data_IF_734011410148
#
_entry.id   IF_734011410148
#
_cell.length_a   1.000
_cell.length_b   1.000
_cell.length_c   1.000
_cell.angle_alpha   90.00
_cell.angle_beta   90.00
_cell.angle_gamma   90.00
#
_symmetry.space_group_name_H-M   'P 1'
#
loop_
_entity.id
_entity.type
_entity.pdbx_description
1 polymer ?
#
# COMPACT_ATOMS: atom_id res chain seq x y z
N UNK A 1 68.45 -23.10 11.94
CA UNK A 1 67.02 -22.00 12.33
C UNK A 1 66.30 -21.32 11.32
N UNK A 2 65.25 -22.50 10.88
CA UNK A 2 64.03 -21.47 10.01
C UNK A 2 63.14 -21.15 10.25
N UNK A 3 62.73 -19.91 10.67
CA UNK A 3 61.40 -19.75 10.82
C UNK A 3 60.41 -20.07 9.91
N UNK A 4 59.30 -20.88 9.60
CA UNK A 4 58.24 -20.83 8.07
C UNK A 4 56.94 -19.92 9.10
N UNK A 5 56.54 -19.35 7.96
CA UNK A 5 55.62 -18.26 8.06
C UNK A 5 54.21 -18.99 7.69
N UNK A 6 53.30 -19.58 8.28
CA UNK A 6 51.74 -19.82 8.04
C UNK A 6 51.04 -18.98 6.96
N UNK A 7 50.39 -19.21 6.22
CA UNK A 7 49.30 -18.45 5.33
C UNK A 7 48.16 -18.07 6.08
N UNK A 8 47.76 -16.95 6.60
CA UNK A 8 46.24 -17.16 6.77
C UNK A 8 45.22 -17.23 5.41
N UNK A 9 44.83 -18.31 5.47
CA UNK A 9 43.44 -18.01 4.77
C UNK A 9 41.74 -17.76 5.28
N UNK A 10 42.17 -16.71 4.08
CA UNK A 10 40.82 -15.72 4.08
C UNK A 10 39.82 -16.38 3.39
N UNK A 11 38.81 -17.78 4.33
CA UNK A 11 37.71 -18.50 3.86
C UNK A 11 36.78 -17.19 3.36
N UNK A 12 36.33 -16.74 2.76
CA UNK A 12 35.38 -15.62 2.54
C UNK A 12 34.50 -17.01 1.56
N UNK A 13 33.68 -17.76 1.90
CA UNK A 13 33.02 -18.59 1.25
C UNK A 13 30.89 -17.68 1.73
N UNK A 14 31.11 -16.89 0.55
CA UNK A 14 29.26 -16.14 0.59
C UNK A 14 29.01 -17.14 -0.12
N UNK A 15 27.91 -18.21 0.16
CA UNK A 15 27.02 -18.61 -0.06
C UNK A 15 26.25 -18.07 -1.01
N UNK A 16 25.92 -18.95 -2.28
CA UNK A 16 25.06 -18.01 -3.27
C UNK A 16 24.08 -18.17 -2.59
N UNK A 17 23.07 -17.23 -2.70
CA UNK A 17 21.71 -17.08 -2.48
C UNK A 17 20.91 -17.80 -3.19
N UNK A 18 20.04 -18.82 -3.19
CA UNK A 18 19.40 -19.28 -4.04
C UNK A 18 18.48 -19.42 -4.49
N UNK A 19 18.17 -18.90 -6.20
CA UNK A 19 17.19 -18.05 -6.38
C UNK A 19 15.92 -18.62 -5.72
N UNK A 20 14.61 -17.97 -5.23
CA UNK A 20 13.38 -18.72 -5.16
C UNK A 20 12.84 -19.05 -5.93
N UNK A 21 12.53 -19.99 -6.59
CA UNK A 21 12.18 -20.61 -7.98
C UNK A 21 10.49 -20.23 -7.58
N UNK A 22 9.71 -19.16 -7.54
CA UNK A 22 8.64 -19.01 -7.93
C UNK A 22 7.90 -20.01 -9.24
N UNK A 23 7.04 -21.36 -8.47
CA UNK A 23 6.41 -21.81 -9.78
C UNK A 23 6.27 -21.04 -11.06
N UNK A 24 6.62 -20.96 -12.32
CA UNK A 24 5.98 -20.35 -13.25
C UNK A 24 4.41 -20.72 -13.56
N UNK A 25 4.04 -19.51 -12.86
CA UNK A 25 2.17 -19.61 -13.06
C UNK A 25 2.53 -19.24 -14.64
N UNK A 26 1.93 -20.16 -15.23
CA UNK A 26 1.43 -20.25 -17.01
C UNK A 26 0.29 -19.05 -16.63
N UNK A 27 0.91 -18.36 -17.83
CA UNK A 27 -0.10 -17.16 -18.72
C UNK A 27 -1.66 -17.58 -18.84
N UNK A 28 -2.20 -18.09 -17.77
CA UNK A 28 -3.84 -18.34 -17.70
C UNK A 28 -4.37 -16.88 -17.70
N UNK A 29 -5.22 -16.61 -18.48
CA UNK A 29 -6.05 -15.73 -18.77
C UNK A 29 -7.24 -15.59 -18.09
N UNK A 30 -7.42 -16.05 -17.09
CA UNK A 30 -7.93 -16.05 -15.94
C UNK A 30 -7.64 -15.73 -14.90
N UNK A 31 -8.41 -13.94 -14.75
CA UNK A 31 -8.35 -13.27 -14.33
C UNK A 31 -8.31 -13.39 -12.61
N UNK A 32 -7.83 -13.91 -11.86
CA UNK A 32 -8.59 -14.83 -10.47
C UNK A 32 -7.27 -13.78 -9.53
N UNK A 33 -7.99 -13.48 -8.54
CA UNK A 33 -7.18 -12.87 -7.34
C UNK A 33 -5.77 -12.66 -7.46
N UNK A 34 -5.77 -11.84 -6.64
CA UNK A 34 -3.93 -10.96 -6.16
C UNK A 34 -4.08 -11.80 -4.51
N UNK A 35 -3.20 -12.44 -5.03
CA UNK A 35 -2.64 -13.56 -4.02
C UNK A 35 -2.23 -12.47 -2.33
N UNK A 36 -2.23 -13.01 -1.25
CA UNK A 36 -1.64 -11.84 -0.14
C UNK A 36 -0.11 -11.78 -0.38
N UNK A 37 0.34 -10.71 0.04
CA UNK A 37 1.64 -10.10 -0.10
C UNK A 37 2.10 -10.16 -1.89
N UNK A 38 0.86 -9.84 -3.35
CA UNK A 38 1.43 -9.26 -4.01
C UNK A 38 0.69 -8.47 -4.54
N UNK A 39 1.03 -7.86 -5.80
CA UNK A 39 0.10 -6.25 -6.07
C UNK A 39 0.40 -7.00 -7.95
N UNK A 40 -0.98 -6.03 -8.45
CA UNK A 40 -0.50 -5.89 -9.77
C UNK A 40 0.43 -5.11 -10.04
N UNK A 41 1.22 -5.30 -11.64
CA UNK A 41 2.22 -4.18 -12.07
C UNK A 41 1.98 -2.70 -11.83
N UNK A 42 0.20 -3.01 -12.62
CA UNK A 42 0.07 -1.71 -12.89
C UNK A 42 0.57 -0.39 -13.59
N UNK A 43 0.78 1.06 -12.57
CA UNK A 43 1.74 1.75 -13.17
C UNK A 43 3.22 1.59 -13.27
N UNK A 44 3.39 0.29 -12.43
CA UNK A 44 5.21 0.02 -12.01
C UNK A 44 5.32 -0.71 -13.66
N UNK A 45 4.52 -0.88 -14.18
CA UNK A 45 5.26 -1.37 -16.07
C UNK A 45 6.17 -0.40 -16.59
N UNK A 46 5.66 1.22 -16.03
CA UNK A 46 6.81 2.15 -16.24
C UNK A 46 8.37 2.21 -16.12
N UNK A 47 8.79 1.37 -15.15
CA UNK A 47 9.52 1.05 -14.66
C UNK A 47 10.98 0.77 -15.99
N UNK A 48 10.61 0.18 -16.76
CA UNK A 48 11.00 -0.13 -17.80
C UNK A 48 11.20 0.89 -19.09
N UNK A 49 10.24 1.21 -19.17
CA UNK A 49 10.54 2.63 -20.01
C UNK A 49 11.40 3.79 -19.70
N UNK A 50 10.77 3.82 -18.17
CA UNK A 50 11.86 5.17 -17.11
C UNK A 50 13.41 4.91 -17.46
N UNK A 51 14.07 3.29 -16.98
CA UNK A 51 15.00 2.88 -17.07
C UNK A 51 15.71 2.88 -18.46
N UNK A 52 15.10 3.04 -19.21
CA UNK A 52 15.84 3.04 -20.76
C UNK A 52 16.01 4.64 -21.06
N UNK A 53 14.77 5.70 -20.88
CA UNK A 53 14.85 6.91 -20.65
C UNK A 53 16.19 8.17 -19.87
N UNK A 54 17.07 6.82 -18.82
CA UNK A 54 18.13 6.82 -18.27
C UNK A 54 19.52 6.47 -19.00
N UNK A 55 18.82 5.99 -20.27
CA UNK A 55 20.27 4.98 -20.64
C UNK A 55 20.21 3.95 -20.03
N UNK A 56 19.43 3.29 -19.43
CA UNK A 56 19.50 1.85 -18.85
C UNK A 56 18.91 0.47 -19.38
N UNK A 57 19.57 -0.56 -19.36
CA UNK A 57 19.06 -1.86 -19.61
C UNK A 57 17.88 -1.94 -18.47
N UNK A 58 16.71 -2.47 -18.55
CA UNK A 58 15.87 -2.66 -17.55
C UNK A 58 16.48 -4.08 -17.10
N UNK A 59 16.48 -5.03 -17.92
CA UNK A 59 16.44 -6.62 -17.94
C UNK A 59 17.07 -7.24 -16.88
N UNK A 60 18.81 -6.46 -16.37
CA UNK A 60 19.27 -6.57 -15.28
C UNK A 60 19.11 -6.61 -13.57
N UNK A 61 18.50 -5.34 -14.10
CA UNK A 61 17.93 -4.66 -12.62
C UNK A 61 16.32 -5.65 -12.46
N UNK A 62 15.77 -6.05 -13.25
CA UNK A 62 14.45 -6.78 -12.78
C UNK A 62 15.00 -7.75 -12.51
N UNK A 63 15.67 -9.00 -13.21
CA UNK A 63 16.10 -10.20 -12.61
C UNK A 63 16.87 -9.64 -11.26
N UNK A 64 17.63 -9.21 -10.91
CA UNK A 64 18.55 -9.17 -10.17
C UNK A 64 17.59 -9.10 -8.56
N UNK A 65 16.59 -8.07 -9.15
CA UNK A 65 15.02 -7.97 -8.41
C UNK A 65 14.23 -9.30 -7.81
N UNK A 66 14.56 -10.46 -8.89
CA UNK A 66 13.54 -11.43 -8.74
C UNK A 66 12.30 -11.74 -9.85
N UNK A 67 12.48 -11.04 -10.50
CA UNK A 67 11.41 -10.54 -11.93
C UNK A 67 12.04 -11.05 -13.14
N UNK A 68 10.42 -11.65 -13.76
CA UNK A 68 10.80 -11.78 -15.59
C UNK A 68 10.63 -10.35 -15.77
N UNK A 69 11.32 -9.97 -16.83
CA UNK A 69 11.05 -8.85 -17.85
C UNK A 69 9.85 -8.77 -18.67
N UNK A 70 9.63 -9.94 -18.68
CA UNK A 70 8.30 -10.02 -20.06
C UNK A 70 6.90 -9.49 -18.74
N UNK A 71 7.18 -9.63 -17.46
CA UNK A 71 5.83 -9.41 -16.94
C UNK A 71 5.29 -8.01 -16.81
N UNK A 72 6.15 -6.98 -17.10
CA UNK A 72 6.36 -5.80 -17.59
C UNK A 72 6.16 -5.53 -18.60
N UNK A 73 5.28 -6.13 -19.77
CA UNK A 73 4.59 -6.19 -20.75
C UNK A 73 3.03 -6.00 -20.71
N UNK A 74 2.74 -6.21 -19.65
CA UNK A 74 0.84 -5.91 -19.32
C UNK A 74 1.01 -5.58 -17.50
N UNK A 75 0.64 -4.14 -17.19
CA UNK A 75 -0.01 -3.97 -16.02
C UNK A 75 -0.78 -5.34 -15.51
N UNK A 76 -1.40 -5.72 -15.93
CA UNK A 76 -2.68 -6.73 -15.02
C UNK A 76 -1.81 -7.99 -14.38
N UNK A 77 0.10 -7.97 -14.56
CA UNK A 77 0.50 -8.72 -14.28
C UNK A 77 0.76 -8.96 -12.88
N UNK A 78 0.76 -9.72 -11.88
CA UNK A 78 0.66 -9.96 -10.53
C UNK A 78 2.23 -10.49 -10.25
N UNK A 79 2.99 -9.42 -9.23
CA UNK A 79 3.92 -9.50 -8.45
C UNK A 79 4.22 -9.41 -7.21
N UNK A 80 5.12 -10.20 -5.99
CA UNK A 80 5.20 -9.99 -5.08
C UNK A 80 5.60 -8.88 -4.67
N UNK A 81 5.14 -8.24 -4.05
CA UNK A 81 5.52 -6.66 -3.39
C UNK A 81 6.59 -6.47 -2.94
N UNK A 82 6.95 -7.70 -2.12
CA UNK A 82 9.12 -7.46 -1.91
C UNK A 82 9.68 -7.48 -2.92
N UNK A 83 9.26 -7.88 -4.15
CA UNK A 83 10.25 -7.79 -5.18
C UNK A 83 10.07 -6.69 -6.11
N UNK A 84 8.54 -6.17 -6.08
CA UNK A 84 8.97 -4.91 -6.22
C UNK A 84 9.46 -3.93 -5.69
N UNK A 85 9.52 -3.87 -4.53
CA UNK A 85 9.76 -2.99 -3.67
C UNK A 85 11.76 -3.33 -3.44
N UNK A 86 12.12 -4.15 -4.27
CA UNK A 86 13.51 -4.31 -4.29
C UNK A 86 14.02 -3.90 -5.41
N UNK A 87 13.01 -3.87 -6.72
CA UNK A 87 13.59 -3.10 -8.02
C UNK A 87 13.80 -1.64 -7.70
N UNK A 88 12.64 -1.06 -6.42
CA UNK A 88 12.81 0.52 -6.51
C UNK A 88 13.63 0.53 -5.83
N UNK A 89 14.41 -0.20 -5.10
CA UNK A 89 15.83 0.13 -4.47
C UNK A 89 16.68 0.13 -5.57
N UNK A 90 16.69 -0.82 -6.27
CA UNK A 90 17.38 -1.05 -7.36
C UNK A 90 17.81 -0.06 -8.45
N UNK A 91 16.57 0.59 -8.71
CA UNK A 91 16.58 1.41 -9.67
C UNK A 91 16.84 2.94 -8.87
N UNK A 92 16.53 3.11 -7.73
CA UNK A 92 17.24 4.58 -6.93
C UNK A 92 18.47 4.60 -6.94
N UNK A 93 19.37 3.43 -6.38
CA UNK A 93 20.45 3.32 -6.88
C UNK A 93 20.96 3.32 -7.64
N UNK A 94 20.56 2.69 -8.97
CA UNK A 94 21.23 2.94 -10.74
C UNK A 94 20.70 3.93 -10.84
N UNK A 95 19.65 5.35 -11.00
CA UNK A 95 19.49 5.88 -11.19
C UNK A 95 20.05 7.19 -10.78
N UNK A 96 20.16 6.98 -9.47
CA UNK A 96 20.85 8.29 -8.56
C UNK A 96 19.28 9.11 -8.34
N UNK A 97 18.47 8.60 -8.77
CA UNK A 97 17.13 9.38 -8.86
C UNK A 97 16.28 8.65 -7.25
N UNK A 98 16.21 10.03 -6.26
CA UNK A 98 16.10 9.79 -4.96
C UNK A 98 14.10 9.78 -5.08
N UNK A 99 13.78 10.03 -5.97
CA UNK A 99 12.26 10.66 -6.16
C UNK A 99 11.31 9.65 -7.30
N UNK A 100 12.46 8.45 -7.75
CA UNK A 100 11.90 7.42 -8.83
C UNK A 100 10.83 6.71 -9.27
N UNK A 101 10.00 6.43 -7.94
CA UNK A 101 8.65 5.73 -7.52
C UNK A 101 7.84 7.10 -8.01
N UNK A 102 7.83 8.96 -7.69
CA UNK A 102 7.14 9.86 -8.05
C UNK A 102 7.26 9.86 -9.69
N UNK A 103 8.49 9.51 -10.61
CA UNK A 103 8.55 9.39 -11.71
C UNK A 103 7.77 8.49 -12.21
N UNK A 104 7.56 7.22 -11.30
CA UNK A 104 6.68 6.12 -11.84
C UNK A 104 5.06 6.51 -12.28
N UNK A 105 4.65 7.11 -10.87
CA UNK A 105 3.87 7.47 -10.85
C UNK A 105 3.08 8.56 -11.49
N UNK A 106 4.22 9.73 -11.99
CA UNK A 106 4.06 10.51 -13.02
C UNK A 106 3.25 9.90 -14.63
N UNK A 107 3.81 9.13 -14.88
CA UNK A 107 3.42 8.52 -16.38
C UNK A 107 1.75 7.88 -16.16
N UNK A 108 0.89 7.60 -14.87
CA UNK A 108 -0.01 6.69 -14.44
C UNK A 108 -1.35 7.68 -15.38
N UNK A 109 -2.09 7.06 -15.83
CA UNK A 109 -3.58 7.50 -15.93
C UNK A 109 -4.15 7.12 -14.94
N UNK A 110 -5.79 7.48 -14.50
CA UNK A 110 -6.98 6.71 -14.08
C UNK A 110 -6.94 5.34 -14.31
N UNK A 111 -6.68 5.38 -16.08
CA UNK A 111 -6.52 3.64 -16.66
C UNK A 111 -5.88 2.74 -15.87
N UNK A 112 -4.58 3.43 -15.62
CA UNK A 112 -3.44 2.60 -14.89
C UNK A 112 -4.07 1.69 -13.92
N UNK A 113 -5.33 2.34 -13.39
CA UNK A 113 -6.32 1.57 -12.14
C UNK A 113 -7.35 0.46 -12.91
N UNK A 114 -7.07 0.13 -14.02
CA UNK A 114 -8.23 -1.30 -14.97
C UNK A 114 -9.55 -0.64 -14.56
N UNK A 115 -9.93 -1.53 -13.82
CA UNK A 115 -11.63 -2.10 -13.49
C UNK A 115 -12.17 -0.93 -12.37
N UNK A 116 -11.46 -0.53 -12.11
CA UNK A 116 -11.49 1.04 -11.00
C UNK A 116 -11.69 1.91 -11.22
N UNK A 117 -10.10 2.27 -12.08
CA UNK A 117 -10.24 3.54 -12.66
C UNK A 117 -11.47 3.83 -14.35
N UNK A 118 -11.41 2.49 -14.06
CA UNK A 118 -13.07 2.86 -15.05
C UNK A 118 -14.40 3.14 -14.40
N UNK A 119 -14.45 2.31 -13.21
CA UNK A 119 -15.25 2.48 -12.63
C UNK A 119 -15.37 4.36 -11.73
N UNK A 120 -14.13 4.71 -11.48
CA UNK A 120 -14.00 5.76 -10.95
C UNK A 120 -14.35 6.86 -12.56
N UNK A 121 -14.16 6.51 -13.51
CA UNK A 121 -14.68 7.55 -14.63
C UNK A 121 -16.28 7.44 -15.22
N UNK A 122 -16.90 6.67 -14.43
CA UNK A 122 -18.13 6.35 -14.80
C UNK A 122 -19.04 7.11 -13.55
N UNK A 123 -18.24 7.07 -12.26
CA UNK A 123 -19.11 7.85 -11.07
C UNK A 123 -19.99 9.34 -11.59
N UNK A 124 -21.18 9.14 -10.85
CA UNK A 124 -21.26 10.51 -10.55
C UNK A 124 -20.80 12.13 -10.34
N UNK A 125 -20.34 11.42 -9.17
CA UNK A 125 -19.31 12.31 -8.67
C UNK A 125 -18.00 11.64 -8.03
N UNK A 126 -17.38 12.79 -8.01
CA UNK A 126 -15.67 12.36 -7.45
C UNK A 126 -15.88 12.16 -6.05
N UNK A 127 -16.66 12.15 -5.11
CA UNK A 127 -17.04 11.64 -4.00
C UNK A 127 -17.12 10.25 -4.30
N UNK A 128 -18.29 9.81 -5.34
CA UNK A 128 -18.43 8.41 -5.67
C UNK A 128 -17.64 7.65 -5.84
N UNK A 129 -16.79 7.98 -7.35
CA UNK A 129 -15.47 7.97 -7.95
C UNK A 129 -14.71 7.06 -6.65
N UNK A 130 -14.37 8.04 -5.58
CA UNK A 130 -13.51 7.89 -4.24
C UNK A 130 -13.66 6.72 -3.25
N UNK A 131 -14.93 6.81 -3.32
CA UNK A 131 -15.62 5.86 -2.49
C UNK A 131 -15.85 4.26 -3.18
N UNK A 132 -15.79 4.51 -4.80
CA UNK A 132 -15.57 3.47 -5.31
C UNK A 132 -14.24 2.69 -5.20
N UNK A 133 -13.30 3.69 -5.69
CA UNK A 133 -12.03 3.60 -5.56
C UNK A 133 -11.60 2.94 -3.99
N UNK A 134 -11.43 3.42 -3.09
CA UNK A 134 -11.49 2.85 -1.77
C UNK A 134 -11.99 1.66 -1.65
N UNK A 135 -13.14 1.30 -1.88
CA UNK A 135 -14.03 -0.05 -1.54
C UNK A 135 -13.54 -1.16 -2.18
N UNK A 136 -13.06 -0.91 -3.48
CA UNK A 136 -12.30 -1.92 -4.71
C UNK A 136 -11.09 -1.87 -4.58
N UNK A 137 -10.44 -1.40 -3.83
CA UNK A 137 -8.64 -1.02 -4.29
C UNK A 137 -8.32 -2.38 -4.04
N UNK A 138 -8.70 -3.41 -2.52
CA UNK A 138 -8.28 -4.29 -2.50
C UNK A 138 -8.12 -5.77 -3.71
N UNK A 139 -8.74 -5.61 -4.55
CA UNK A 139 -9.17 -6.31 -5.58
C UNK A 139 -8.01 -6.09 -6.82
N UNK A 140 -7.34 -4.89 -6.67
CA UNK A 140 -6.15 -5.00 -7.56
C UNK A 140 -5.11 -5.04 -7.02
N UNK A 141 -5.18 -4.28 -5.46
CA UNK A 141 -3.71 -4.37 -4.52
C UNK A 141 -3.87 -4.60 -3.28
N UNK A 142 -3.35 -5.51 -2.50
CA UNK A 142 -3.27 -6.35 -1.12
C UNK A 142 -2.44 -5.60 -0.28
N UNK A 143 -1.86 -4.79 -0.91
CA UNK A 143 -0.52 -4.23 -0.44
C UNK A 143 -0.66 -2.77 0.07
N UNK A 144 -1.72 -1.79 -0.93
CA UNK A 144 -1.97 -0.33 -0.20
C UNK A 144 -3.08 -0.78 -0.27
N UNK A 145 -3.39 0.30 0.81
CA UNK A 145 -4.85 0.83 1.41
C UNK A 145 -4.97 1.71 1.39
N UNK A 146 -6.10 2.11 1.11
CA UNK A 146 -6.41 3.90 0.79
C UNK A 146 -8.06 3.84 1.63
N UNK A 147 -7.93 5.30 2.55
CA UNK A 147 -9.11 5.56 3.06
C UNK A 147 -9.80 7.03 3.05
N UNK A 148 -10.74 7.16 2.67
CA UNK A 148 -11.18 8.54 2.43
C UNK A 148 -12.09 9.28 3.61
N UNK A 149 -11.97 10.31 4.09
CA UNK A 149 -12.67 11.11 5.55
C UNK A 149 -12.61 12.35 5.43
N UNK A 150 -13.96 13.09 6.15
CA UNK A 150 -14.00 14.61 5.48
C UNK A 150 -13.69 15.22 6.70
N UNK A 151 -12.90 16.24 7.09
CA UNK A 151 -12.91 16.70 8.44
C UNK A 151 -12.76 18.74 8.43
N UNK A 152 -13.53 19.35 8.58
CA UNK A 152 -13.66 20.78 8.84
C UNK A 152 -13.07 21.63 7.26
N UNK A 153 -14.45 20.74 6.88
CA UNK A 153 -14.56 20.73 5.46
C UNK A 153 -13.13 20.30 4.44
N UNK A 154 -12.27 20.08 4.57
CA UNK A 154 -11.38 19.22 4.11
C UNK A 154 -11.59 17.39 3.75
N UNK A 155 -11.44 17.14 2.62
CA UNK A 155 -11.53 15.73 2.08
C UNK A 155 -9.99 15.31 2.44
N UNK A 156 -9.62 14.01 3.02
CA UNK A 156 -8.39 13.41 3.41
C UNK A 156 -8.34 12.47 2.75
N UNK A 157 -7.55 11.91 1.65
CA UNK A 157 -7.74 10.99 0.82
C UNK A 157 -6.00 9.84 1.45
N UNK A 158 -6.15 8.99 2.68
CA UNK A 158 -5.22 8.61 2.81
C UNK A 158 -4.48 7.21 2.58
N UNK A 159 -3.19 7.09 2.25
CA UNK A 159 -2.91 6.11 1.71
C UNK A 159 -1.55 5.38 2.89
N UNK A 160 -2.09 3.82 3.12
CA UNK A 160 -1.31 2.98 4.18
C UNK A 160 -0.85 2.09 3.08
N UNK A 161 0.77 1.42 2.41
CA UNK A 161 1.97 0.86 1.56
C UNK A 161 2.12 -0.34 3.24
N UNK A 162 1.66 -1.03 3.20
CA UNK A 162 1.81 -2.55 4.02
C UNK A 162 3.14 -3.23 2.65
N UNK A 163 4.78 -2.84 3.26
CA UNK A 163 5.68 -3.37 3.09
C UNK A 163 6.04 -4.73 4.39
N UNK A 164 6.20 -5.78 3.76
CA UNK A 164 6.24 -6.61 4.94
C UNK A 164 8.38 -6.47 5.84
N UNK A 165 8.82 -6.12 4.65
CA UNK A 165 10.31 -5.38 5.12
C UNK A 165 11.10 -3.97 5.03
N UNK A 166 10.15 -2.99 5.02
CA UNK A 166 9.84 -1.75 4.66
C UNK A 166 10.97 -0.94 3.66
N UNK A 167 11.73 -1.68 2.81
CA UNK A 167 12.23 -1.68 1.65
C UNK A 167 11.53 -0.79 0.76
N UNK A 168 11.82 0.32 0.46
CA UNK A 168 11.29 1.46 -0.54
C UNK A 168 9.94 1.43 -0.70
N UNK A 169 8.98 1.22 0.64
CA UNK A 169 7.71 1.65 0.67
C UNK A 169 7.83 3.17 0.40
N UNK A 170 8.75 3.87 0.72
CA UNK A 170 8.62 5.65 0.11
C UNK A 170 8.30 5.35 -0.93
N UNK A 171 9.22 4.92 -2.22
CA UNK A 171 9.00 5.12 -3.81
C UNK A 171 7.59 4.41 -3.95
N UNK A 172 6.94 3.00 -3.56
CA UNK A 172 5.74 2.86 -3.68
C UNK A 172 4.33 3.99 -3.56
N UNK A 173 4.58 4.04 -2.28
CA UNK A 173 3.69 5.33 -1.90
C UNK A 173 3.71 6.66 -2.57
N UNK A 174 5.18 7.39 -3.23
CA UNK A 174 5.28 8.39 -3.76
C UNK A 174 4.70 7.97 -5.01
N UNK A 175 4.87 6.98 -5.90
CA UNK A 175 3.78 6.26 -7.19
C UNK A 175 2.68 6.33 -6.83
N UNK A 176 1.93 6.10 -5.55
CA UNK A 176 0.77 5.91 -5.15
C UNK A 176 -0.03 7.38 -4.81
N UNK A 177 0.79 8.15 -4.34
CA UNK A 177 0.13 9.66 -4.73
C UNK A 177 -0.09 9.94 -5.75
N UNK A 178 1.24 10.08 -6.96
CA UNK A 178 1.42 10.68 -7.92
C UNK A 178 -0.21 10.03 -9.10
N UNK A 179 -0.21 8.90 -8.24
CA UNK A 179 -1.42 8.25 -9.31
C UNK A 179 -2.77 8.75 -8.88
N UNK A 180 -2.84 8.91 -7.79
CA UNK A 180 -3.98 9.89 -7.18
C UNK A 180 -4.43 11.10 -7.21
N UNK A 181 -3.03 11.74 -7.54
CA UNK A 181 -3.16 13.10 -8.14
C UNK A 181 -3.59 13.41 -9.50
N UNK A 182 -2.99 12.39 -10.42
CA UNK A 182 -3.29 12.33 -11.77
C UNK A 182 -4.86 11.73 -11.81
N UNK A 183 -5.58 11.06 -11.32
CA UNK A 183 -6.84 10.16 -11.58
C UNK A 183 -7.67 11.53 -10.65
N UNK A 184 -7.40 12.03 -9.96
CA UNK A 184 -8.02 13.26 -9.32
C UNK A 184 -7.82 14.35 -10.69
N UNK A 185 -7.01 14.72 -11.25
CA UNK A 185 -6.94 15.74 -12.13
C UNK A 185 -7.91 15.20 -13.65
N UNK A 186 -7.96 13.76 -13.87
CA UNK A 186 -8.94 13.41 -14.63
C UNK A 186 -10.42 13.70 -14.47
N UNK A 187 -10.42 13.45 -13.30
CA UNK A 187 -12.10 13.80 -12.37
C UNK A 187 -12.37 15.26 -12.33
N UNK A 188 -11.47 15.91 -11.93
CA UNK A 188 -11.72 17.59 -11.69
C UNK A 188 -11.35 18.41 -12.43
N UNK A 189 -10.38 17.92 -14.04
CA UNK A 189 -9.78 19.12 -14.77
C UNK A 189 -8.95 19.19 -14.33
N UNK A 190 -7.39 19.30 -15.72
CA UNK A 190 -6.32 19.53 -15.45
C UNK A 190 -5.56 20.34 -14.42
N UNK A 191 -6.35 21.46 -14.38
CA UNK A 191 -5.76 22.65 -13.22
C UNK A 191 -6.26 22.06 -11.97
N UNK A 192 -6.65 20.64 -11.96
CA UNK A 192 -7.12 20.36 -10.13
C UNK A 192 -5.84 20.43 -9.02
N UNK A 193 -5.34 20.76 -8.29
CA UNK A 193 -4.38 20.80 -7.04
C UNK A 193 -5.07 20.32 -6.14
N UNK A 194 -4.45 19.37 -4.83
CA UNK A 194 -4.29 19.40 -3.28
C UNK A 194 -4.14 20.60 -3.14
N UNK A 195 -4.68 20.76 -1.77
CA UNK A 195 -4.39 21.87 -0.68
C UNK A 195 -3.36 21.16 -0.31
N UNK A 196 -2.55 20.76 0.08
CA UNK A 196 -1.39 20.20 0.63
C UNK A 196 -0.81 18.66 0.25
N UNK A 197 0.11 17.99 0.52
CA UNK A 197 0.36 16.23 0.20
C UNK A 197 1.37 16.34 1.23
N UNK A 198 0.66 15.28 2.44
CA UNK A 198 1.67 14.60 3.52
C UNK A 198 2.48 13.58 2.89
N UNK A 199 3.69 13.57 3.23
CA UNK A 199 4.66 11.78 2.77
C UNK A 199 5.23 11.73 3.86
N UNK A 200 5.37 10.43 4.01
CA UNK A 200 5.61 10.16 5.36
C UNK A 200 7.52 9.50 5.31
N UNK A 201 7.44 9.51 3.94
CA UNK A 201 9.31 9.49 4.14
C UNK A 201 10.02 10.86 4.63
N UNK A 202 11.45 10.75 4.55
CA UNK A 202 12.32 11.69 5.09
C UNK A 202 12.47 12.89 4.06
N UNK A 203 12.52 14.00 5.04
CA UNK A 203 12.52 14.87 3.40
C UNK A 203 13.97 14.97 2.40
N UNK A 204 13.85 14.95 1.08
CA UNK A 204 14.74 14.72 0.02
C UNK A 204 15.42 15.94 -0.01
N UNK A 205 17.08 15.72 -0.39
CA UNK A 205 18.02 17.06 -0.59
C UNK A 205 17.21 17.96 -2.10
N UNK A 206 16.81 17.59 -2.97
CA UNK A 206 15.70 17.91 -3.62
C UNK A 206 14.26 17.86 -3.27
N UNK A 207 13.22 18.57 -2.64
CA UNK A 207 11.79 18.25 -2.89
C UNK A 207 11.19 18.80 -4.37
N UNK A 208 12.12 19.76 -5.54
CA UNK A 208 11.42 20.48 -6.32
C UNK A 208 10.54 19.70 -7.36
N UNK A 209 11.30 18.22 -7.67
CA UNK A 209 10.05 17.52 -8.38
C UNK A 209 8.62 17.13 -7.38
N UNK A 210 8.73 16.95 -6.79
CA UNK A 210 7.69 16.90 -5.82
C UNK A 210 6.78 17.84 -6.00
N UNK A 211 7.27 19.31 -5.09
CA UNK A 211 6.14 20.19 -6.00
C UNK A 211 5.39 20.87 -7.21
N UNK A 212 6.35 20.58 -7.96
CA UNK A 212 6.55 20.51 -9.64
C UNK A 212 5.43 19.76 -10.06
N UNK A 213 5.14 18.16 -9.60
CA UNK A 213 4.27 17.64 -9.91
C UNK A 213 2.85 17.42 -9.18
N UNK A 214 2.72 18.06 -7.52
CA UNK A 214 1.70 17.90 -6.87
C UNK A 214 0.99 19.66 -7.09
N UNK A 215 2.37 20.79 -7.42
CA UNK A 215 1.52 22.03 -7.80
C UNK A 215 0.50 22.41 -6.56
N UNK A 216 1.27 22.13 -5.10
CA UNK A 216 0.96 22.05 -4.06
C UNK A 216 1.94 22.32 -2.91
N UNK A 217 1.68 22.70 -1.36
CA UNK A 217 2.72 22.57 -0.08
C UNK A 217 2.88 20.80 0.26
N UNK A 218 4.11 20.30 -0.28
CA UNK A 218 4.24 18.97 0.32
C UNK A 218 5.50 19.43 1.53
N UNK A 219 5.05 18.53 2.68
CA UNK A 219 5.35 18.10 3.88
C UNK A 219 5.58 16.62 4.31
N UNK A 220 6.64 16.89 4.38
CA UNK A 220 7.57 15.34 4.27
C UNK A 220 8.01 14.91 6.24
N UNK A 221 8.56 14.05 6.52
CA UNK A 221 8.71 13.67 7.57
C UNK A 221 6.96 13.33 8.18
N UNK A 222 6.23 13.04 7.50
CA UNK A 222 4.65 12.51 8.07
C UNK A 222 4.48 11.44 8.74
N UNK A 223 3.43 11.08 9.63
CA UNK A 223 3.08 9.92 9.76
C UNK A 223 2.39 8.88 8.87
N UNK A 224 1.71 9.81 7.89
CA UNK A 224 1.01 8.72 6.96
C UNK A 224 1.01 9.58 5.50
N UNK A 225 0.83 8.91 4.34
CA UNK A 225 0.51 9.72 2.94
C UNK A 225 -0.36 10.09 3.01
N UNK A 226 -0.91 11.25 2.66
CA UNK A 226 -2.24 12.00 2.43
C UNK A 226 -2.36 13.03 1.04
N UNK A 227 -3.50 13.08 0.84
CA UNK A 227 -3.90 14.34 0.04
C UNK A 227 -4.96 14.86 0.64
N UNK A 228 -4.63 16.52 0.89
CA UNK A 228 -5.58 17.46 1.53
C UNK A 228 -6.20 17.98 0.30
N UNK A 229 -7.86 17.96 0.56
CA UNK A 229 -8.29 19.01 -0.51
C UNK A 229 -9.38 19.50 0.05
N UNK A 230 -10.40 20.35 -0.63
CA UNK A 230 -11.74 20.45 -0.33
C UNK A 230 -12.78 19.56 -0.50
N UNK A 231 -13.14 19.54 0.34
CA UNK A 231 -14.50 18.46 0.24
C UNK A 231 -15.64 18.85 -0.32
N UNK A 232 -15.36 20.11 -0.88
CA UNK A 232 -16.59 20.37 -2.04
C UNK A 232 -15.75 19.93 -3.14
N UNK A 233 -14.83 19.73 -3.53
CA UNK A 233 -14.49 18.62 -4.58
C UNK A 233 -15.55 17.28 -4.61
N UNK A 234 -15.40 16.58 -3.65
CA UNK A 234 -16.49 15.90 -3.96
C UNK A 234 -17.33 15.48 -4.52
N UNK A 235 -18.45 16.72 -4.33
CA UNK A 235 -19.76 17.02 -4.96
C UNK A 235 -19.51 17.33 -6.70
N UNK A 236 -18.46 17.58 -6.67
CA UNK A 236 -18.31 17.83 -8.47
C UNK A 236 -18.45 16.59 -8.83
N UNK A 237 -19.03 16.82 -10.34
CA UNK A 237 -19.54 15.81 -11.63
C UNK A 237 -18.66 15.19 -12.01
N UNK A 238 -18.43 14.20 -12.28
CA UNK A 238 -17.62 13.76 -13.34
C UNK A 238 -18.21 13.42 -14.59
N UNK A 239 -17.53 14.42 -15.41
CA UNK A 239 -18.11 14.73 -16.90
C UNK A 239 -17.66 12.78 -17.70
N UNK A 240 -18.76 12.84 -18.46
CA UNK A 240 -18.62 11.71 -19.29
C UNK A 240 -19.20 10.23 -18.32
N UNK A 241 -19.79 10.41 -17.04
CA UNK A 241 -20.41 9.35 -16.26
C UNK A 241 -21.49 8.91 -16.76
N UNK A 242 -21.23 7.33 -16.63
CA UNK A 242 -22.33 6.90 -17.15
C UNK A 242 -22.87 5.85 -16.40
N UNK A 243 -24.27 5.90 -15.68
CA UNK A 243 -24.94 4.82 -14.36
C UNK A 243 -24.92 3.33 -14.68
N UNK A 244 -25.26 3.25 -16.42
CA UNK A 244 -25.45 1.93 -16.80
C UNK A 244 -24.09 0.75 -17.00
N UNK A 245 -22.98 1.82 -16.98
CA UNK A 245 -21.05 1.21 -17.18
C UNK A 245 -20.99 1.26 -16.13
N UNK A 246 -21.22 1.99 -14.94
CA UNK A 246 -20.95 2.32 -13.61
C UNK A 246 -21.32 0.89 -12.77
N UNK A 247 -22.77 0.64 -13.28
CA UNK A 247 -23.52 -0.58 -12.47
C UNK A 247 -22.81 -2.33 -13.17
N UNK A 248 -22.61 -2.30 -14.24
CA UNK A 248 -21.66 -3.20 -15.18
C UNK A 248 -20.41 -3.50 -14.25
N UNK A 249 -19.42 -2.24 -13.68
CA UNK A 249 -18.07 -2.30 -13.32
C UNK A 249 -17.93 -2.84 -12.14
N UNK A 250 -19.32 -2.23 -11.16
CA UNK A 250 -19.82 -2.34 -10.03
C UNK A 250 -19.88 -4.14 -9.72
N UNK A 251 -20.86 -4.49 -10.57
CA UNK A 251 -21.01 -6.52 -10.63
C UNK A 251 -19.99 -6.78 -10.85
N UNK A 252 -18.94 -6.55 -12.02
CA UNK A 252 -17.84 -7.16 -11.97
C UNK A 252 -16.90 -7.30 -10.79
N UNK A 253 -16.51 -5.93 -9.89
CA UNK A 253 -16.08 -6.20 -9.02
C UNK A 253 -16.19 -6.77 -7.84
N UNK A 254 -17.76 -6.72 -7.24
CA UNK A 254 -18.29 -7.46 -6.87
C UNK A 254 -17.96 -9.22 -6.68
N UNK A 255 -18.44 -9.94 -8.11
CA UNK A 255 -17.75 -11.28 -8.14
C UNK A 255 -16.59 -11.49 -8.04
N UNK A 256 -15.14 -10.50 -8.95
CA UNK A 256 -14.27 -10.72 -8.43
C UNK A 256 -13.43 -10.61 -6.72
N UNK A 257 -14.31 -9.67 -6.48
CA UNK A 257 -14.48 -9.80 -4.81
C UNK A 257 -14.96 -11.36 -4.30
N UNK A 258 -15.84 -12.15 -4.72
CA UNK A 258 -16.56 -13.25 -3.96
C UNK A 258 -15.98 -14.31 -4.74
N UNK A 259 -15.33 -14.10 -5.59
CA UNK A 259 -14.22 -15.75 -6.68
C UNK A 259 -13.01 -15.21 -5.75
N UNK A 260 -12.39 -14.23 -4.83
CA UNK A 260 -11.05 -13.86 -4.11
C UNK A 260 -11.23 -14.76 -2.70
N UNK A 261 -12.51 -14.87 -2.47
CA UNK A 261 -12.96 -15.47 -0.97
C UNK A 261 -12.29 -14.27 -0.21
N UNK A 262 -12.09 -13.05 -0.74
CA UNK A 262 -12.07 -11.96 -0.27
C UNK A 262 -13.23 -11.46 0.60
N UNK A 263 -14.10 -11.64 1.56
CA UNK A 263 -15.00 -11.51 2.34
C UNK A 263 -15.10 -10.72 2.97
N UNK A 264 -16.78 -9.87 3.14
CA UNK A 264 -16.38 -8.45 4.07
C UNK A 264 -15.56 -8.98 5.35
N UNK A 265 -15.12 -9.68 5.62
CA UNK A 265 -13.97 -9.77 7.25
C UNK A 265 -12.68 -9.41 6.56
N UNK A 266 -11.95 -9.48 5.29
CA UNK A 266 -11.05 -8.97 4.90
C UNK A 266 -11.18 -7.74 4.89
N UNK A 267 -12.05 -6.99 4.01
CA UNK A 267 -12.26 -5.58 3.84
C UNK A 267 -12.33 -5.04 5.26
N UNK A 268 -12.69 -5.17 6.45
CA UNK A 268 -12.64 -4.81 7.51
C UNK A 268 -11.23 -5.23 8.22
N UNK A 269 -10.60 -6.58 8.08
CA UNK A 269 -9.11 -6.51 8.35
C UNK A 269 -8.25 -5.50 7.90
N UNK A 270 -8.39 -4.92 6.62
CA UNK A 270 -7.97 -4.17 6.05
C UNK A 270 -7.86 -2.61 6.57
N UNK A 271 -9.47 -2.45 6.70
CA UNK A 271 -9.49 -0.95 7.44
C UNK A 271 -8.94 -0.87 8.49
N UNK A 272 -9.52 -1.77 9.82
CA UNK A 272 -8.46 -2.16 10.58
C UNK A 272 -7.34 -1.67 10.97
N UNK A 273 -6.74 -2.26 10.34
CA UNK A 273 -4.98 -2.46 9.86
C UNK A 273 -4.43 -0.79 9.76
N UNK A 274 -5.43 -0.57 9.01
CA UNK A 274 -4.65 1.20 7.94
C UNK A 274 -5.15 2.32 9.71
N UNK A 275 -6.69 1.90 10.40
CA UNK A 275 -6.80 2.90 11.24
C UNK A 275 -5.95 2.50 13.01
N UNK A 276 -5.72 1.20 13.04
CA UNK A 276 -5.21 0.85 13.81
C UNK A 276 -3.55 0.94 14.30
N UNK A 277 -3.16 1.68 13.32
CA UNK A 277 -1.90 2.40 13.47
C UNK A 277 -1.96 3.99 13.41
N UNK A 278 -2.85 4.49 13.44
CA UNK A 278 -3.64 5.88 13.41
C UNK A 278 -3.95 6.11 15.19
N UNK A 279 -4.39 5.07 15.60
CA UNK A 279 -5.05 5.46 17.04
C UNK A 279 -6.06 3.94 17.11
N UNK A 280 -7.23 4.81 18.23
CA UNK A 280 -8.34 3.45 17.89
C UNK A 280 -9.56 3.78 16.61
N UNK A 281 -9.74 2.26 16.51
CA UNK A 281 -10.76 2.03 16.14
C UNK A 281 -11.95 1.23 16.34
N UNK A 282 -12.72 1.60 17.02
CA UNK A 282 -14.24 1.30 17.63
C UNK A 282 -14.97 0.59 16.62
N UNK A 283 -15.62 -0.48 16.68
CA UNK A 283 -16.96 -1.47 16.06
C UNK A 283 -18.02 0.09 15.52
N UNK A 284 -18.26 0.64 16.37
CA UNK A 284 -18.87 2.07 15.85
C UNK A 284 -18.39 2.39 15.10
N UNK A 285 -17.04 3.57 15.15
CA UNK A 285 -16.37 4.05 13.90
C UNK A 285 -16.54 3.18 12.60
N UNK A 286 -16.02 1.57 13.13
CA UNK A 286 -16.19 1.47 11.50
C UNK A 286 -17.44 0.78 11.20
N UNK A 287 -18.16 0.73 11.79
CA UNK A 287 -19.80 0.89 11.33
C UNK A 287 -20.55 2.09 11.07
N UNK A 288 -20.12 3.03 10.71
CA UNK A 288 -20.04 4.59 10.32
C UNK A 288 -19.24 4.96 9.20
N UNK A 289 -18.04 4.34 8.97
CA UNK A 289 -16.96 4.82 7.93
C UNK A 289 -17.93 3.59 7.12
N UNK A 290 -18.29 2.40 7.12
CA UNK A 290 -19.07 1.40 6.28
C UNK A 290 -20.31 1.75 5.82
N UNK A 291 -20.83 2.65 6.39
CA UNK A 291 -22.30 3.27 6.52
C UNK A 291 -23.21 2.13 6.66
N UNK A 292 -22.81 1.39 7.76
CA UNK A 292 -23.91 0.31 8.10
C UNK A 292 -23.98 0.70 9.33
N UNK A 293 -25.69 -0.07 10.21
CA UNK A 293 -25.09 -0.43 11.60
C UNK A 293 -24.81 -0.95 12.10
N UNK A 294 -24.24 -0.89 13.21
CA UNK A 294 -23.16 -1.92 14.35
C UNK A 294 -23.88 -3.04 14.12
N UNK A 295 -24.98 -3.69 14.44
CA UNK A 295 -25.64 -4.86 14.26
C UNK A 295 -25.62 -5.46 12.82
N UNK A 296 -25.46 -4.93 11.92
CA UNK A 296 -25.30 -5.27 10.83
C UNK A 296 -24.08 -5.99 10.53
N UNK A 297 -22.66 -5.11 11.07
CA UNK A 297 -21.06 -5.28 10.86
C UNK A 297 -20.87 -6.31 11.82
N UNK A 298 -21.77 -6.32 13.15
CA UNK A 298 -21.20 -7.66 13.62
C UNK A 298 -22.03 -8.99 13.33
N UNK A 299 -22.91 -8.57 12.49
CA UNK A 299 -23.65 -9.97 11.89
C UNK A 299 -22.59 -10.90 10.85
N UNK A 300 -22.55 -9.78 10.28
CA UNK A 300 -21.91 -10.29 8.96
C UNK A 300 -20.56 -10.89 9.10
N UNK A 301 -19.55 -10.22 10.17
CA UNK A 301 -18.34 -10.59 10.95
C UNK A 301 -18.66 -11.84 11.34
N UNK A 302 -19.44 -11.89 12.16
CA UNK A 302 -19.82 -13.51 12.74
C UNK A 302 -20.00 -14.65 11.72
N UNK A 303 -21.24 -14.40 10.63
CA UNK A 303 -21.28 -15.07 9.37
C UNK A 303 -19.95 -15.51 9.28
N UNK A 304 -18.73 -14.58 8.94
CA UNK A 304 -17.88 -15.14 8.17
C UNK A 304 -16.70 -15.98 8.78
N UNK A 305 -17.06 -16.42 10.43
CA UNK A 305 -16.51 -17.08 11.52
C UNK A 305 -15.40 -15.46 12.60
N UNK A 306 -15.55 -14.62 12.49
CA UNK A 306 -15.11 -13.81 13.26
C UNK A 306 -15.62 -13.25 13.87
N UNK A 307 -15.16 -12.63 15.31
CA UNK A 307 -15.83 -11.70 16.05
C UNK A 307 -15.23 -10.29 15.99
N UNK A 308 -15.83 -8.18 15.79
CA UNK A 308 -14.60 -7.41 15.59
C UNK A 308 -13.61 -7.19 16.60
N UNK A 309 -13.63 -7.73 18.03
CA UNK A 309 -12.78 -7.56 18.83
C UNK A 309 -11.83 -8.72 18.74
N UNK A 310 -12.02 -9.88 18.24
CA UNK A 310 -11.43 -11.42 17.93
C UNK A 310 -10.30 -10.34 16.67
N UNK A 311 -10.25 -10.01 16.00
CA UNK A 311 -9.96 -9.20 14.30
C UNK A 311 -8.92 -8.28 15.11
N UNK A 312 -9.60 -7.27 15.79
CA UNK A 312 -8.91 -5.99 16.34
C UNK A 312 -7.45 -6.51 17.14
N UNK A 313 -7.93 -7.81 17.95
CA UNK A 313 -6.69 -8.58 18.82
C UNK A 313 -5.77 -8.76 18.13
N UNK A 314 -6.10 -9.95 17.39
CA UNK A 314 -4.95 -10.28 15.87
C UNK A 314 -4.27 -9.59 15.23
N UNK A 315 -4.69 -8.30 14.39
CA UNK A 315 -4.36 -7.06 13.60
C UNK A 315 -3.03 -6.93 14.86
N UNK A 316 -3.44 -6.24 15.89
CA UNK A 316 -2.74 -5.39 17.31
C UNK A 316 -1.38 -6.52 16.91
N UNK A 317 -1.71 -7.89 17.43
CA UNK A 317 -0.83 -8.69 17.45
C UNK A 317 0.28 -8.59 16.73
N UNK A 318 -0.48 -8.73 15.02
CA UNK A 318 0.63 -8.75 14.15
C UNK A 318 1.79 -7.64 13.54
N UNK A 319 0.91 -6.49 14.15
CA UNK A 319 1.47 -5.00 13.67
C UNK A 319 2.70 -5.03 15.13
N UNK A 320 2.52 -5.69 16.32
CA UNK A 320 3.18 -5.39 17.53
C UNK A 320 4.19 -6.39 17.01
N UNK A 321 4.30 -7.94 17.16
CA UNK A 321 5.17 -8.51 16.35
C UNK A 321 6.47 -7.62 15.49
N UNK A 322 5.27 -7.48 14.09
CA UNK A 322 6.56 -6.35 13.20
C UNK A 322 7.28 -5.44 13.73
N UNK A 323 6.39 -4.51 14.21
CA UNK A 323 7.06 -3.48 15.25
C UNK A 323 8.76 -3.93 16.52
N UNK A 324 8.25 -5.10 16.85
CA UNK A 324 9.07 -5.30 17.92
C UNK A 324 9.90 -6.52 17.11
N UNK A 325 10.04 -7.05 16.04
CA UNK A 325 11.25 -7.62 14.96
C UNK A 325 11.96 -6.38 14.51
N UNK A 326 11.07 -5.86 13.61
CA UNK A 326 11.33 -4.88 12.78
C UNK A 326 12.44 -3.65 13.45
N UNK A 327 11.88 -3.09 14.80
CA UNK A 327 12.69 -1.52 14.67
C UNK A 327 12.60 -2.08 16.53
N UNK A 328 13.74 -0.66 16.72
CA UNK A 328 14.42 -0.67 18.04
C UNK A 328 13.11 0.95 18.70
N UNK A 329 11.90 0.66 18.69
CA UNK A 329 10.92 1.63 19.02
C UNK A 329 10.67 0.75 20.79
N UNK A 330 10.43 1.84 21.25
CA UNK A 330 10.27 1.95 22.82
C UNK A 330 8.95 1.04 23.20
N UNK A 331 8.79 0.17 24.09
CA UNK A 331 7.36 -0.54 24.11
C UNK A 331 6.43 0.64 24.45
N UNK A 332 7.04 1.51 25.23
CA UNK A 332 5.30 2.79 25.69
C UNK A 332 4.45 3.35 24.27
N UNK A 333 6.11 3.84 23.14
CA UNK A 333 5.46 4.18 21.67
C UNK A 333 4.71 3.08 21.23
N UNK A 334 5.44 1.65 21.15
CA UNK A 334 4.38 0.61 20.33
C UNK A 334 3.04 0.33 21.41
N UNK A 335 3.14 0.16 22.38
CA UNK A 335 1.74 0.62 23.25
C UNK A 335 0.69 1.48 22.78
N UNK A 336 1.58 2.88 22.58
CA UNK A 336 0.57 4.11 22.21
C UNK A 336 0.09 4.08 21.05
N UNK A 337 1.47 3.52 19.85
CA UNK A 337 0.78 3.29 18.55
C UNK A 337 -0.62 1.98 18.27
N UNK A 338 -0.60 1.42 18.94
CA UNK A 338 -2.08 0.50 19.31
C UNK A 338 -2.80 0.60 20.09
N UNK A 339 -3.01 1.84 20.28
CA UNK A 339 -4.31 2.77 21.03
C UNK A 339 -4.42 1.51 22.36
N UNK A 340 -2.98 1.28 23.09
CA UNK A 340 -3.33 1.17 24.35
C UNK A 340 -2.52 2.59 25.68
N UNK A 341 -3.41 2.79 26.57
CA UNK A 341 -3.38 4.22 27.45
C UNK A 341 -2.06 3.83 28.40
N UNK A 342 -1.24 2.58 28.46
CA UNK A 342 -0.37 1.92 29.37
C UNK A 342 0.75 0.81 28.69
N UNK A 343 1.98 0.63 28.66
CA UNK A 343 2.76 -0.21 28.12
C UNK A 343 2.68 -1.63 28.96
N UNK A 344 1.96 -1.28 30.49
CA UNK A 344 1.72 -2.67 31.15
C UNK A 344 -0.04 -3.15 30.41
N UNK A 345 -0.82 -2.46 30.09
CA UNK A 345 -1.89 -3.05 29.61
C UNK A 345 -1.60 -3.85 27.98
N UNK A 346 -0.25 -3.21 27.33
CA UNK A 346 -0.38 -3.71 26.14
C UNK A 346 0.68 -5.55 26.56
N UNK A 347 1.42 -5.00 27.44
CA UNK A 347 2.63 -6.08 28.11
C UNK A 347 1.09 -7.32 28.41
N UNK A 348 0.30 -7.03 29.61
CA UNK A 348 -0.47 -8.25 29.37
C UNK A 348 -1.52 -8.26 28.21
N UNK A 349 -1.54 -7.89 26.94
CA UNK A 349 -2.12 -8.52 25.87
C UNK A 349 -1.24 -8.95 25.22
N UNK A 350 -0.53 -8.43 24.79
CA UNK A 350 1.03 -9.31 24.06
C UNK A 350 0.92 -10.73 25.00
N UNK A 351 1.07 -10.52 26.29
CA UNK A 351 1.35 -12.46 26.80
C UNK A 351 0.38 -13.28 26.48
N UNK A 352 -0.80 -12.52 26.46
CA UNK A 352 -2.26 -13.51 26.56
C UNK A 352 -2.28 -13.70 24.69
N UNK A 353 -2.01 -12.96 23.92
CA UNK A 353 -1.71 -13.55 22.43
C UNK A 353 -0.59 -14.66 22.08
N UNK A 354 0.54 -14.11 22.52
CA UNK A 354 1.75 -14.77 22.67
C UNK A 354 2.45 -15.78 23.29
N UNK A 355 1.73 -15.78 24.41
CA UNK A 355 2.35 -16.60 25.51
C UNK A 355 4.07 -16.13 26.21
N UNK A 356 4.44 -15.01 25.76
CA UNK A 356 5.75 -14.35 26.09
C UNK A 356 4.95 -13.03 26.51
N UNK A 357 6.35 -12.37 26.93
CA UNK A 357 6.33 -10.84 27.00
C UNK A 357 6.54 -10.14 26.26
N UNK A 358 6.91 -9.43 25.29
CA UNK A 358 7.06 -8.39 24.28
C UNK A 358 8.54 -8.25 24.26
N UNK A 359 9.21 -7.96 25.76
CA UNK A 359 10.69 -7.95 25.78
C UNK A 359 11.31 -9.19 25.61
N UNK A 360 10.93 -10.30 26.02
CA UNK A 360 11.01 -11.71 25.27
C UNK A 360 11.28 -11.55 24.23
N UNK A 361 9.69 -11.62 23.23
CA UNK A 361 9.69 -11.85 21.95
C UNK A 361 11.18 -11.15 21.53
N UNK A 362 11.56 -9.24 21.29
CA UNK A 362 12.36 -8.82 20.89
C UNK A 362 13.54 -9.58 21.20
N UNK A 363 13.77 -10.01 22.01
CA UNK A 363 14.74 -10.97 22.24
C UNK A 363 15.67 -12.16 21.95
N UNK A 364 14.38 -13.14 21.43
CA UNK A 364 14.69 -14.29 20.89
C UNK A 364 14.30 -14.05 18.94
#
# INVERSE_FOLDING_TARGET
>A
MSHGRNPVRNDTSTSPVQPIVVPSMALSSDRRTVPPGCIHLGVSKEIAPILRGFGLDPDPLIRAAGLDSRLFEDGTNVVPIAALARLYTLCVARTRCPHFGLLVGRHATILSMDLVGRLMQHSETVGAALDGFVSNLGVQDRAVVASLSVSDGMALLTFAVHSPQNESADQITDAALAVAVNALRTLCGSEWRPTEVLVPRVTPADPEPYRRHFQAPVWFNQESAMLVFSADDLKRRVAGADPLLRAVLEDRLRQLRADAGAGFSDDIRRLLRTRLIGGRCSAEDMADLLAVHRRTLSRRLKDGGQGYRSMTNEIRFEIACQLLEDTEVPLAQIAAALGYSEASAFTRAFRRWSGQTPTAWRAG
#
